data_IF_212139621937
#
_entry.id   IF_212139621937
#
_cell.length_a   1.000
_cell.length_b   1.000
_cell.length_c   1.000
_cell.angle_alpha   90.00
_cell.angle_beta   90.00
_cell.angle_gamma   90.00
#
_symmetry.space_group_name_H-M   'P 1'
#
loop_
_entity.id
_entity.type
_entity.pdbx_description
1 polymer ?
#
# COMPACT_ATOMS: atom_id res chain seq x y z
N UNK A 1 -9.33 5.90 -0.61
CA UNK A 1 -10.64 5.08 -1.10
C UNK A 1 -11.28 5.71 -2.19
N UNK A 2 -11.95 6.63 -2.10
CA UNK A 2 -13.16 6.79 -3.21
C UNK A 2 -12.81 6.85 -4.50
N UNK A 3 -11.58 7.74 -4.72
CA UNK A 3 -11.12 7.82 -6.11
C UNK A 3 -10.77 6.25 -6.96
N UNK A 4 -10.20 5.19 -6.07
CA UNK A 4 -10.30 3.66 -6.06
C UNK A 4 -11.42 3.23 -6.34
N UNK A 5 -12.44 3.23 -5.57
CA UNK A 5 -13.67 2.53 -5.99
C UNK A 5 -14.40 3.52 -7.46
N UNK A 6 -14.15 4.57 -7.93
CA UNK A 6 -14.38 5.04 -8.98
C UNK A 6 -14.05 4.41 -10.13
N UNK A 7 -12.66 3.91 -10.31
CA UNK A 7 -11.91 3.16 -11.21
C UNK A 7 -12.31 2.00 -11.22
N UNK A 8 -12.94 0.71 -9.94
CA UNK A 8 -13.32 -0.28 -10.02
C UNK A 8 -14.57 -0.51 -11.51
N UNK A 9 -14.22 -2.18 -11.65
CA UNK A 9 -15.37 -3.12 -12.19
C UNK A 9 -16.75 -2.69 -11.37
N UNK A 10 -17.72 -2.97 -12.05
CA UNK A 10 -19.41 -3.37 -11.67
C UNK A 10 -19.05 -4.15 -10.50
N UNK A 11 -18.10 -5.35 -10.76
CA UNK A 11 -17.98 -6.50 -9.70
C UNK A 11 -16.89 -6.14 -8.78
N UNK A 12 -15.91 -5.03 -8.74
CA UNK A 12 -14.71 -4.78 -7.96
C UNK A 12 -15.39 -4.77 -6.28
N UNK A 13 -14.44 -4.80 -5.54
CA UNK A 13 -14.44 -4.63 -4.23
C UNK A 13 -13.02 -3.81 -3.78
N UNK A 14 -13.38 -3.00 -3.12
CA UNK A 14 -12.05 -2.44 -2.24
C UNK A 14 -12.10 -2.61 -0.71
N UNK A 15 -11.20 -3.21 -0.59
CA UNK A 15 -10.68 -3.36 1.16
C UNK A 15 -9.81 -2.39 1.31
N UNK A 16 -9.76 -1.59 2.30
CA UNK A 16 -9.24 -0.54 3.26
C UNK A 16 -9.20 -0.73 4.44
N UNK A 17 -8.42 -0.83 5.37
CA UNK A 17 -7.57 -0.74 5.97
C UNK A 17 -6.98 0.46 7.30
N UNK A 18 -7.42 1.11 8.36
CA UNK A 18 -6.79 2.04 8.95
C UNK A 18 -6.40 1.42 10.68
N UNK A 19 -5.36 1.98 10.74
CA UNK A 19 -4.88 1.56 12.47
C UNK A 19 -5.65 2.22 13.12
N UNK A 20 -5.55 3.48 12.95
CA UNK A 20 -5.90 4.64 13.62
C UNK A 20 -7.53 4.42 13.97
N UNK A 21 -7.97 4.03 15.02
CA UNK A 21 -9.45 3.97 15.43
C UNK A 21 -10.04 5.42 15.99
N UNK A 22 -9.47 5.97 15.96
CA UNK A 22 -10.13 7.79 16.01
C UNK A 22 -10.35 8.12 14.76
N UNK A 23 -9.70 7.81 13.78
CA UNK A 23 -10.27 8.12 11.96
C UNK A 23 -11.85 7.22 12.13
N UNK A 24 -12.45 6.29 12.62
CA UNK A 24 -13.44 5.85 12.45
C UNK A 24 -14.51 6.50 11.77
N UNK A 25 -14.47 7.19 13.34
CA UNK A 25 -15.75 8.26 13.27
C UNK A 25 -16.11 9.16 12.43
N UNK A 26 -15.11 9.71 11.38
CA UNK A 26 -15.04 10.48 10.57
C UNK A 26 -14.78 10.25 8.90
N UNK A 27 -14.14 9.00 8.97
CA UNK A 27 -13.82 8.48 7.95
C UNK A 27 -15.19 7.29 7.56
N UNK A 28 -15.43 6.66 8.13
CA UNK A 28 -16.72 5.59 7.82
C UNK A 28 -17.96 6.33 7.50
N UNK A 29 -18.66 7.37 8.05
CA UNK A 29 -19.73 8.26 7.24
C UNK A 29 -19.49 8.65 5.77
N UNK A 30 -18.14 8.67 5.18
CA UNK A 30 -18.10 9.65 4.54
C UNK A 30 -17.84 8.56 3.03
N UNK A 31 -17.60 7.07 3.35
CA UNK A 31 -17.54 5.53 2.87
C UNK A 31 -19.02 5.31 2.47
N UNK A 32 -19.46 5.55 3.86
CA UNK A 32 -20.91 4.58 4.05
C UNK A 32 -22.13 5.72 3.13
N UNK A 33 -21.85 6.86 2.90
CA UNK A 33 -22.33 7.64 2.50
C UNK A 33 -22.45 8.05 0.58
N UNK A 34 -21.18 7.67 0.41
CA UNK A 34 -20.84 7.52 -1.23
C UNK A 34 -21.29 6.66 -1.91
N UNK A 35 -21.81 7.24 -3.16
CA UNK A 35 -22.40 6.89 -4.32
C UNK A 35 -21.39 5.22 -4.66
N UNK A 36 -20.08 4.87 -4.00
CA UNK A 36 -19.29 3.71 -3.59
C UNK A 36 -19.74 3.05 -2.84
N UNK A 37 -20.56 2.83 -1.61
CA UNK A 37 -20.53 2.11 -0.53
C UNK A 37 -20.77 0.85 -0.24
N UNK A 38 -21.38 -0.04 -1.41
CA UNK A 38 -21.38 -1.01 -2.20
C UNK A 38 -20.22 -1.79 -2.57
N UNK A 39 -19.15 -0.61 -2.98
CA UNK A 39 -17.71 -1.45 -3.62
C UNK A 39 -16.79 -1.71 -2.11
N UNK A 40 -16.89 -0.77 -1.11
CA UNK A 40 -16.06 -0.49 -0.06
C UNK A 40 -16.17 -1.30 1.02
N UNK A 41 -15.36 -1.82 1.43
CA UNK A 41 -15.24 -3.03 2.72
C UNK A 41 -13.76 -1.72 3.56
N UNK A 42 -14.63 -1.12 4.68
CA UNK A 42 -13.61 -0.01 5.47
C UNK A 42 -13.62 -1.04 7.02
N UNK A 43 -12.13 -1.37 7.28
CA UNK A 43 -12.02 -2.18 8.32
C UNK A 43 -11.19 -1.02 9.22
N UNK A 44 -11.43 -1.19 10.40
CA UNK A 44 -10.54 -0.48 11.68
C UNK A 44 -9.50 -1.69 12.23
N UNK A 45 -8.20 -1.32 11.95
CA UNK A 45 -7.32 -2.87 12.40
C UNK A 45 -5.84 -2.71 11.56
N UNK A 46 -4.88 -3.59 12.29
CA UNK A 46 -3.44 -3.66 11.59
C UNK A 46 -3.30 -4.51 10.10
N UNK A 47 -3.72 -4.00 9.16
CA UNK A 47 -3.47 -4.90 8.15
C UNK A 47 -3.01 -5.89 8.09
N UNK A 48 -1.58 -5.89 8.54
CA UNK A 48 -0.78 -7.18 8.44
C UNK A 48 -1.09 -8.24 9.48
N UNK A 49 -2.19 -7.92 10.33
CA UNK A 49 -3.05 -9.27 11.10
C UNK A 49 -4.12 -9.55 10.55
N UNK A 50 -4.73 -8.48 9.81
CA UNK A 50 -6.01 -8.46 9.46
C UNK A 50 -6.11 -9.90 7.77
N UNK A 51 -5.42 -8.59 6.66
CA UNK A 51 -5.00 -9.29 5.78
C UNK A 51 -4.84 -10.99 5.44
N UNK A 52 -4.24 -11.32 6.14
CA UNK A 52 -3.92 -13.17 5.65
C UNK A 52 -4.71 -14.11 6.71
N UNK A 53 -6.09 -13.02 7.26
CA UNK A 53 -6.76 -14.06 7.73
C UNK A 53 -8.09 -13.96 6.22
N UNK A 54 -7.72 -13.10 5.11
CA UNK A 54 -9.25 -13.35 4.02
C UNK A 54 -8.76 -14.12 2.70
N UNK A 55 -9.43 -15.33 2.59
CA UNK A 55 -9.02 -16.22 1.27
C UNK A 55 -8.96 -15.32 -0.19
N UNK A 56 -8.33 -14.14 0.09
CA UNK A 56 -8.73 -13.20 -1.06
C UNK A 56 -7.74 -13.18 -2.38
N UNK A 57 -7.86 -13.24 -3.52
CA UNK A 57 -6.17 -12.53 -4.63
C UNK A 57 -6.64 -11.14 -4.71
N UNK A 58 -5.86 -10.26 -4.74
CA UNK A 58 -6.37 -8.99 -5.31
C UNK A 58 -5.24 -8.57 -6.52
N UNK A 59 -5.65 -7.61 -7.18
CA UNK A 59 -5.10 -7.15 -8.69
C UNK A 59 -4.74 -6.20 -8.18
N UNK A 60 -4.84 -5.44 -7.10
CA UNK A 60 -4.13 -4.28 -6.90
C UNK A 60 -4.26 -3.71 -5.72
N UNK A 61 -2.92 -3.80 -5.12
CA UNK A 61 -2.46 -3.13 -3.68
C UNK A 61 -2.03 -1.48 -3.95
N UNK A 62 -2.41 -0.74 -2.42
CA UNK A 62 -1.74 0.26 -2.54
C UNK A 62 -1.27 0.51 -1.46
N UNK A 63 -0.17 0.77 -1.46
CA UNK A 63 0.40 0.59 0.09
C UNK A 63 0.92 2.13 0.37
N UNK A 64 0.15 2.95 1.09
CA UNK A 64 0.47 4.01 1.95
C UNK A 64 0.44 4.25 3.34
N UNK A 65 1.53 2.80 3.87
CA UNK A 65 1.44 2.56 5.63
C UNK A 65 2.55 3.32 6.30
N UNK A 66 3.26 2.68 7.77
CA UNK A 66 4.14 2.97 8.09
C UNK A 66 5.27 2.41 7.36
N UNK A 67 6.06 3.62 7.22
CA UNK A 67 7.26 3.06 5.65
C UNK A 67 8.56 2.50 6.34
N UNK A 68 8.60 2.00 7.99
CA UNK A 68 9.29 1.17 8.66
C UNK A 68 8.29 -0.56 8.52
N UNK A 69 7.38 -0.24 7.83
CA UNK A 69 6.57 -1.65 8.07
C UNK A 69 6.40 -2.25 6.39
N UNK A 70 6.69 -1.31 5.20
CA UNK A 70 7.35 -1.57 3.86
C UNK A 70 6.94 -3.01 2.89
N UNK A 71 8.44 -3.41 3.81
CA UNK A 71 8.70 -4.65 3.58
C UNK A 71 7.95 -5.69 3.86
N UNK A 72 7.08 -5.33 5.10
CA UNK A 72 5.90 -6.82 5.96
C UNK A 72 4.84 -6.53 4.79
N UNK A 73 3.93 -5.51 4.24
CA UNK A 73 3.10 -5.09 3.57
C UNK A 73 3.35 -5.76 2.01
N UNK A 74 4.82 -5.72 1.14
CA UNK A 74 4.97 -6.45 0.23
C UNK A 74 4.67 -7.68 0.11
N UNK A 75 5.77 -8.41 1.24
CA UNK A 75 5.84 -9.55 1.75
C UNK A 75 4.58 -10.41 1.44
N UNK A 76 3.72 -9.31 2.65
CA UNK A 76 2.44 -10.28 2.85
C UNK A 76 1.20 -9.59 1.88
N UNK A 77 1.37 -9.06 0.90
CA UNK A 77 0.81 -8.65 -0.50
C UNK A 77 0.82 -9.59 -1.75
N UNK A 78 2.07 -10.17 -1.98
CA UNK A 78 2.96 -10.13 -3.24
C UNK A 78 2.44 -11.48 -3.58
N UNK A 79 2.33 -12.76 -1.95
CA UNK A 79 1.55 -14.11 -2.70
C UNK A 79 0.24 -14.19 -3.18
N UNK A 80 -0.79 -13.44 -2.42
CA UNK A 80 -1.84 -12.60 -2.42
C UNK A 80 -2.13 -11.80 -3.99
N UNK A 81 -1.25 -11.73 -4.48
CA UNK A 81 -1.56 -11.07 -5.71
C UNK A 81 -1.98 -11.36 -6.91
N UNK A 82 -3.03 -11.58 -7.58
CA UNK A 82 -2.75 -12.55 -9.20
C UNK A 82 -1.56 -12.11 -10.05
N UNK A 83 -1.55 -13.00 -10.99
CA UNK A 83 -0.53 -12.70 -12.37
C UNK A 83 -0.39 -11.84 -12.52
N UNK A 84 0.35 -10.67 -13.11
CA UNK A 84 0.59 -9.65 -13.83
C UNK A 84 -0.23 -8.21 -12.77
N UNK A 85 -0.98 -8.57 -11.52
CA UNK A 85 -1.21 -8.06 -10.56
C UNK A 85 -0.05 -6.65 -10.30
N UNK A 86 -0.89 -5.62 -9.71
CA UNK A 86 0.00 -4.75 -9.43
C UNK A 86 0.40 -4.22 -8.07
N UNK A 87 1.28 -3.75 -7.37
CA UNK A 87 1.33 -2.78 -6.04
C UNK A 87 1.72 -1.62 -6.53
N UNK A 88 1.08 -0.80 -5.82
CA UNK A 88 1.59 0.67 -6.19
C UNK A 88 2.25 1.48 -4.36
N UNK A 89 3.41 1.56 -4.63
CA UNK A 89 4.20 2.41 -3.17
C UNK A 89 4.48 3.65 -3.10
N UNK A 90 3.40 4.48 -2.41
CA UNK A 90 3.84 5.71 -2.26
C UNK A 90 4.75 6.29 -1.19
N UNK A 91 5.55 7.55 -1.41
CA UNK A 91 6.42 8.03 -0.91
C UNK A 91 7.89 7.59 -0.88
N UNK A 92 7.93 6.97 -2.12
CA UNK A 92 9.12 5.96 -2.34
C UNK A 92 10.41 7.21 -2.45
N UNK A 93 9.83 8.13 -2.73
CA UNK A 93 11.20 8.79 -2.89
C UNK A 93 11.71 9.42 -1.32
N UNK A 94 10.55 9.94 -0.38
CA UNK A 94 10.45 10.52 0.83
C UNK A 94 11.58 11.51 1.06
N UNK A 95 10.87 12.53 0.12
CA UNK A 95 11.15 13.89 0.21
C UNK A 95 13.25 14.08 0.13
N UNK A 96 13.40 12.94 -0.65
CA UNK A 96 14.95 12.62 -1.35
C UNK A 96 16.16 12.22 0.18
N UNK A 97 15.15 11.90 1.52
CA UNK A 97 16.05 11.44 2.11
C UNK A 97 16.28 9.94 1.91
N UNK A 98 16.07 9.47 0.79
CA UNK A 98 16.59 7.92 0.38
C UNK A 98 18.12 7.97 -0.10
N UNK A 99 18.28 9.64 -0.51
CA UNK A 99 19.84 9.95 -1.03
C UNK A 99 20.83 10.08 -0.39
N UNK A 100 20.20 10.46 2.05
CA UNK A 100 21.05 9.99 2.06
C UNK A 100 22.09 8.32 2.68
N UNK A 101 23.48 9.03 2.71
CA UNK A 101 23.99 7.93 2.42
C UNK A 101 24.32 6.54 4.35
N UNK A 102 24.08 7.93 5.62
CA UNK A 102 23.96 7.53 6.55
C UNK A 102 22.60 8.25 6.99
N UNK A 103 21.30 7.66 7.10
CA UNK A 103 20.63 7.89 7.97
C UNK A 103 20.56 8.10 9.32
N UNK A 104 19.96 9.05 10.03
CA UNK A 104 20.33 9.05 12.02
C UNK A 104 19.46 7.83 12.02
N UNK A 105 20.58 7.00 12.85
CA UNK A 105 20.24 6.07 13.77
C UNK A 105 18.41 5.53 14.27
N UNK A 106 18.05 6.96 14.56
CA UNK A 106 16.49 6.86 15.39
C UNK A 106 15.51 7.47 14.25
N UNK A 107 15.78 7.47 12.87
CA UNK A 107 14.94 7.57 11.49
C UNK A 107 14.68 6.36 10.55
N UNK A 108 13.88 5.92 11.98
CA UNK A 108 13.66 4.62 11.19
C UNK A 108 12.87 4.38 10.27
N UNK A 109 11.87 5.60 9.62
CA UNK A 109 11.47 5.74 8.54
C UNK A 109 12.02 5.48 7.34
N UNK A 110 12.98 6.63 7.30
CA UNK A 110 14.08 6.57 6.25
C UNK A 110 14.89 5.29 6.32
N UNK A 111 15.12 4.77 7.05
CA UNK A 111 15.61 3.29 7.30
C UNK A 111 14.71 2.28 6.54
N UNK A 112 13.50 2.48 7.22
CA UNK A 112 12.68 1.42 6.46
C UNK A 112 12.12 1.55 4.79
N UNK A 113 11.86 2.87 4.33
CA UNK A 113 11.90 3.06 2.59
C UNK A 113 13.33 2.70 1.97
N UNK A 114 14.49 3.28 2.42
CA UNK A 114 15.74 2.72 1.94
C UNK A 114 15.84 1.21 1.05
N UNK A 115 15.61 0.47 2.55
CA UNK A 115 15.17 -0.69 2.67
C UNK A 115 14.80 -2.12 2.22
N UNK A 116 13.40 -1.16 1.56
CA UNK A 116 12.11 -1.03 0.80
C UNK A 116 13.01 -1.47 -0.26
N UNK A 117 13.09 -0.19 -0.73
CA UNK A 117 13.45 0.23 -2.12
C UNK A 117 14.72 -0.71 -2.55
N UNK A 118 16.20 -0.86 -1.91
CA UNK A 118 16.96 -1.84 -2.16
C UNK A 118 16.46 -3.23 -2.46
N UNK A 119 15.20 -3.50 -1.46
CA UNK A 119 14.80 -5.04 -1.75
C UNK A 119 13.73 -5.24 -3.42
N UNK A 120 12.91 -4.40 -3.43
CA UNK A 120 12.46 -3.84 -4.69
C UNK A 120 13.50 -4.08 -6.08
N UNK A 121 14.29 -3.46 -5.92
CA UNK A 121 15.38 -3.37 -6.64
C UNK A 121 15.81 -4.24 -7.27
N UNK A 122 16.07 -5.35 -6.35
CA UNK A 122 16.86 -6.72 -6.45
C UNK A 122 15.61 -8.53 -6.54
N UNK A 123 14.45 -7.77 -6.46
CA UNK A 123 13.34 -8.84 -6.28
C UNK A 123 13.43 -9.20 -7.73
N UNK A 124 13.19 -10.20 -8.07
CA UNK A 124 13.01 -10.85 -9.99
C UNK A 124 12.08 -11.57 -9.98
N UNK A 125 11.04 -11.60 -8.73
CA UNK A 125 9.66 -11.96 -8.76
C UNK A 125 8.44 -10.68 -9.63
N UNK A 126 9.07 -9.51 -9.35
CA UNK A 126 8.38 -8.15 -10.36
C UNK A 126 9.45 -7.60 -11.10
N UNK A 127 8.14 -6.58 -11.92
CA UNK A 127 9.03 -5.67 -12.58
C UNK A 127 8.37 -4.61 -11.84
N UNK A 128 9.27 -3.25 -11.93
CA UNK A 128 9.24 -2.06 -11.15
C UNK A 128 10.11 -0.86 -11.88
N UNK A 129 9.14 -0.03 -11.10
CA UNK A 129 9.36 1.50 -11.90
C UNK A 129 9.07 2.97 -10.85
N UNK A 130 10.64 3.61 -10.41
CA UNK A 130 9.43 4.47 -9.88
C UNK A 130 9.47 5.78 -10.60
N UNK A 131 8.19 6.02 -10.39
CA UNK A 131 7.50 7.62 -11.44
C UNK A 131 7.41 8.52 -10.02
N UNK A 132 8.92 9.43 -10.43
CA UNK A 132 8.81 10.53 -9.17
C UNK A 132 7.69 11.61 -9.55
N UNK A 133 6.73 11.25 -8.99
CA UNK A 133 5.34 12.20 -8.92
C UNK A 133 5.39 12.22 -7.20
N UNK A 134 5.83 13.86 -7.17
CA UNK A 134 5.36 13.83 -5.82
C UNK A 134 6.97 13.32 -4.95
N UNK A 135 6.08 12.82 -4.04
CA UNK A 135 6.99 11.89 -3.22
C UNK A 135 7.78 11.17 -3.68
N UNK A 136 7.25 10.59 -4.99
CA UNK A 136 7.35 9.01 -5.82
C UNK A 136 6.98 8.01 -5.45
N UNK A 137 6.65 7.48 -6.79
CA UNK A 137 5.08 6.24 -6.43
C UNK A 137 6.14 5.34 -7.22
N UNK A 138 6.16 4.08 -6.47
CA UNK A 138 6.69 2.99 -7.34
C UNK A 138 5.64 1.55 -7.49
N UNK A 139 5.60 1.80 -8.81
CA UNK A 139 5.03 0.97 -9.31
C UNK A 139 5.69 -0.80 -9.52
N UNK A 140 4.87 -1.93 -8.86
CA UNK A 140 5.57 -2.93 -8.85
C UNK A 140 4.47 -3.57 -9.60
N UNK A 141 4.90 -4.45 -10.61
CA UNK A 141 4.26 -5.74 -11.32
C UNK A 141 4.33 -7.01 -11.00
N UNK A 142 3.72 -8.09 -10.56
CA UNK A 142 3.86 -9.40 -10.72
C UNK A 142 4.44 -10.37 -11.64
N UNK A 143 5.12 -10.86 -11.65
CA UNK A 143 5.65 -11.28 -12.97
C UNK A 143 4.44 -12.95 -13.17
#
# INVERSE_FOLDING_TARGET
ALCMAEGLPEDGMLYTFEINDEQEDFTRPWLENSVYADKIKFYIGNALEMVPQFDLTFDLAFIDGDKRRYIDYYEMVLPRLSDGGYILADNTLWDGHVLEEQPHRTDLQTIGIKAFNDLIAQDSRVEKVILPLRDGLTIIRKK
#
